data_IF_283566359322
#
_entry.id   IF_283566359322
#
_cell.length_a   1.000
_cell.length_b   1.000
_cell.length_c   1.000
_cell.angle_alpha   90.00
_cell.angle_beta   90.00
_cell.angle_gamma   90.00
#
_symmetry.space_group_name_H-M   'P 1'
#
loop_
_entity.id
_entity.type
_entity.pdbx_description
1 polymer ?
#
# COMPACT_ATOMS: atom_id res chain seq x y z
N UNK A 1 -25.78 5.58 12.40
CA UNK A 1 -23.96 5.57 11.93
C UNK A 1 -23.62 4.23 10.96
N UNK A 2 -23.00 3.65 10.10
CA UNK A 2 -22.71 2.70 10.08
C UNK A 2 -21.45 2.25 10.24
N UNK A 3 -21.16 1.17 10.69
CA UNK A 3 -19.82 0.33 11.18
C UNK A 3 -18.97 0.13 10.63
N UNK A 4 -18.07 0.62 11.29
CA UNK A 4 -16.40 1.05 10.57
C UNK A 4 -16.33 -0.48 10.12
N UNK A 5 -15.38 -0.76 9.25
CA UNK A 5 -15.20 -1.78 8.43
C UNK A 5 -14.05 -2.08 9.29
N UNK A 6 -14.75 -3.84 8.64
CA UNK A 6 -13.27 -4.79 9.58
C UNK A 6 -11.48 -4.77 9.05
N UNK A 7 -10.78 -5.09 9.92
CA UNK A 7 -9.00 -5.18 8.64
C UNK A 7 -9.09 -6.20 8.14
N UNK A 8 -10.11 -7.25 8.13
CA UNK A 8 -10.29 -8.22 6.70
C UNK A 8 -11.07 -7.57 5.35
N UNK A 9 -11.92 -6.73 5.35
CA UNK A 9 -12.78 -5.81 4.36
C UNK A 9 -11.60 -5.00 3.93
N UNK A 10 -10.85 -4.71 4.50
CA UNK A 10 -9.89 -3.35 4.20
C UNK A 10 -8.74 -3.83 3.40
N UNK A 11 -7.98 -5.36 3.67
CA UNK A 11 -7.68 -5.61 3.19
C UNK A 11 -8.25 -6.56 2.11
N UNK A 12 -8.96 -7.08 1.89
CA UNK A 12 -10.17 -7.41 0.78
C UNK A 12 -10.25 -6.39 -0.19
N UNK A 13 -10.51 -4.99 0.23
CA UNK A 13 -10.68 -4.04 -0.90
C UNK A 13 -9.65 -3.60 -1.63
N UNK A 14 -8.03 -3.82 -0.83
CA UNK A 14 -6.85 -3.76 -1.59
C UNK A 14 -5.96 -4.48 -2.36
N UNK A 15 -6.71 -5.56 -1.92
CA UNK A 15 -6.18 -7.21 -2.88
C UNK A 15 -7.30 -6.85 -4.37
N UNK A 16 -8.25 -6.81 -3.90
CA UNK A 16 -9.13 -6.74 -5.17
C UNK A 16 -8.84 -5.31 -5.99
N UNK A 17 -8.82 -4.28 -5.45
CA UNK A 17 -8.10 -3.14 -6.23
C UNK A 17 -6.82 -3.48 -7.05
N UNK A 18 -5.79 -3.98 -6.84
CA UNK A 18 -4.73 -4.69 -7.13
C UNK A 18 -5.20 -5.61 -8.10
N UNK A 19 -5.34 -6.64 -7.49
CA UNK A 19 -5.69 -7.71 -8.79
C UNK A 19 -6.79 -7.50 -9.89
N UNK A 20 -7.28 -6.32 -9.87
CA UNK A 20 -8.65 -5.92 -10.62
C UNK A 20 -7.28 -5.01 -11.81
N UNK A 21 -6.80 -4.12 -11.63
CA UNK A 21 -5.53 -3.56 -12.49
C UNK A 21 -4.95 -4.35 -13.24
N UNK A 22 -4.41 -5.73 -12.52
CA UNK A 22 -3.09 -6.88 -12.86
C UNK A 22 -3.85 -7.68 -14.02
N UNK A 23 -5.54 -7.94 -13.82
CA UNK A 23 -6.25 -8.75 -14.67
C UNK A 23 -6.51 -7.69 -15.81
N UNK A 24 -6.42 -6.48 -15.82
CA UNK A 24 -6.70 -5.35 -17.13
C UNK A 24 -5.51 -5.60 -17.78
N UNK A 25 -4.43 -4.72 -17.15
CA UNK A 25 -3.23 -4.19 -17.95
C UNK A 25 -2.03 -5.46 -17.88
N UNK A 26 -1.96 -6.47 -16.66
CA UNK A 26 -0.97 -7.56 -16.77
C UNK A 26 0.18 -6.97 -15.44
N UNK A 27 0.04 -5.68 -15.48
CA UNK A 27 0.71 -5.34 -14.12
C UNK A 27 -0.04 -3.95 -13.01
N UNK A 28 0.53 -4.25 -11.94
CA UNK A 28 0.42 -2.81 -11.32
C UNK A 28 1.44 -1.48 -11.52
N UNK A 29 1.07 -0.45 -12.33
CA UNK A 29 2.25 0.11 -12.34
C UNK A 29 2.13 1.11 -11.48
N UNK A 30 3.62 1.69 -11.02
CA UNK A 30 3.80 2.77 -9.69
C UNK A 30 5.03 3.83 -10.55
N UNK A 31 4.87 5.03 -10.32
CA UNK A 31 5.52 5.50 -10.35
C UNK A 31 6.90 6.08 -8.81
N UNK A 32 7.93 5.54 -9.04
CA UNK A 32 8.71 5.71 -8.32
C UNK A 32 9.85 6.85 -8.40
N UNK A 33 8.81 7.99 -7.37
CA UNK A 33 9.53 9.61 -7.32
C UNK A 33 11.13 9.39 -6.85
N UNK A 34 11.84 8.62 -6.17
CA UNK A 34 12.54 8.88 -5.72
C UNK A 34 13.96 8.47 -6.80
N UNK A 35 13.40 7.57 -7.56
CA UNK A 35 14.65 7.38 -9.08
C UNK A 35 14.12 7.87 -10.43
N UNK A 36 12.61 8.17 -9.87
CA UNK A 36 11.99 8.53 -11.43
C UNK A 36 11.49 7.46 -12.47
N UNK A 37 11.46 6.20 -11.99
CA UNK A 37 11.05 4.94 -12.81
C UNK A 37 9.89 4.91 -12.57
N UNK A 38 9.05 4.02 -13.71
CA UNK A 38 8.09 4.18 -13.66
C UNK A 38 8.13 2.14 -13.40
N UNK A 39 7.61 1.47 -12.08
CA UNK A 39 7.86 0.26 -11.58
C UNK A 39 6.38 -0.63 -12.47
N UNK A 40 6.85 -1.59 -12.93
CA UNK A 40 5.25 -2.49 -13.20
C UNK A 40 5.69 -3.90 -12.14
N UNK A 41 4.83 -3.85 -11.47
CA UNK A 41 4.65 -4.92 -10.26
C UNK A 41 3.50 -6.06 -10.11
N UNK A 42 3.90 -7.35 -9.81
CA UNK A 42 3.17 -8.44 -9.56
C UNK A 42 2.70 -8.46 -7.83
N UNK A 43 1.50 -8.55 -7.51
CA UNK A 43 1.25 -8.39 -6.48
C UNK A 43 1.30 -10.28 -5.91
N UNK A 44 1.96 -10.26 -4.64
CA UNK A 44 1.91 -11.13 -3.95
C UNK A 44 1.19 -11.70 -2.68
N UNK A 45 0.85 -10.82 -1.74
CA UNK A 45 -0.03 -10.83 -0.59
C UNK A 45 -0.18 -8.90 0.01
N UNK A 46 -1.24 -9.18 0.78
CA UNK A 46 -1.74 -8.21 1.86
C UNK A 46 -1.17 -8.23 3.15
N UNK A 47 -0.41 -7.76 3.97
CA UNK A 47 0.21 -7.72 5.37
C UNK A 47 -1.44 -7.93 6.51
N UNK A 48 -1.21 -8.39 7.41
CA UNK A 48 -2.34 -8.39 8.08
C UNK A 48 -2.46 -7.12 8.90
N UNK A 49 -1.67 -6.55 9.03
CA UNK A 49 -1.71 -5.43 9.97
C UNK A 49 -2.54 -4.36 9.50
N UNK A 50 -3.45 -3.39 9.61
CA UNK A 50 -4.08 -2.28 9.39
C UNK A 50 -4.12 -1.36 10.13
N UNK A 51 -3.71 -0.40 9.67
CA UNK A 51 -3.37 1.21 10.40
C UNK A 51 -4.53 2.19 10.33
N UNK A 52 -4.44 3.11 10.75
CA UNK A 52 -5.32 4.02 10.55
C UNK A 52 -4.81 5.41 10.80
N UNK A 53 -4.49 6.40 10.09
CA UNK A 53 -3.53 7.70 9.56
C UNK A 53 -4.99 8.71 8.81
N UNK A 54 -5.28 9.64 10.43
CA UNK A 54 -6.48 10.21 10.29
C UNK A 54 -7.94 9.66 9.82
N UNK A 55 -8.31 9.80 8.72
CA UNK A 55 -9.53 9.62 8.48
C UNK A 55 -9.59 8.08 7.22
N UNK A 56 -8.35 7.64 7.36
CA UNK A 56 -7.95 6.64 6.30
C UNK A 56 -7.75 5.34 6.98
N UNK A 57 -7.82 4.31 6.05
CA UNK A 57 -7.18 2.82 6.89
C UNK A 57 -6.24 2.74 5.66
N UNK A 58 -5.13 2.25 6.48
CA UNK A 58 -3.99 1.46 5.20
C UNK A 58 -3.81 0.26 5.52
N UNK A 59 -2.96 -0.47 4.78
CA UNK A 59 -2.48 -1.77 5.22
C UNK A 59 -0.93 -2.10 3.34
N UNK A 60 -0.03 -2.60 4.13
CA UNK A 60 1.20 -3.16 3.23
C UNK A 60 0.79 -4.24 2.62
N UNK A 61 1.26 -4.18 1.34
CA UNK A 61 1.49 -5.46 0.43
C UNK A 61 2.61 -5.39 0.20
N UNK A 62 2.71 -6.88 0.08
CA UNK A 62 4.41 -7.47 -0.72
C UNK A 62 4.25 -7.50 -2.29
N UNK A 63 4.87 -7.01 -3.37
CA UNK A 63 4.60 -6.39 -4.63
C UNK A 63 6.18 -7.42 -5.05
N UNK A 64 5.82 -7.83 -6.19
CA UNK A 64 7.40 -8.27 -7.07
C UNK A 64 7.17 -7.42 -8.11
N UNK A 65 8.32 -7.02 -8.47
CA UNK A 65 9.09 -6.40 -9.63
C UNK A 65 9.39 -7.03 -10.39
N UNK A 66 8.25 -6.45 -11.87
CA UNK A 66 8.50 -7.68 -12.74
C UNK A 66 9.54 -7.54 -13.76
N UNK A 67 10.58 -6.77 -13.77
CA UNK A 67 11.88 -6.76 -14.35
C UNK A 67 13.31 -6.76 -13.68
N UNK A 68 13.21 -6.69 -12.22
CA UNK A 68 14.22 -7.17 -11.41
C UNK A 68 13.84 -8.37 -10.97
N UNK A 69 12.64 -8.75 -10.44
CA UNK A 69 12.59 -9.82 -9.49
C UNK A 69 12.43 -9.11 -8.07
N UNK A 70 13.08 -8.36 -7.54
CA UNK A 70 12.87 -7.32 -6.12
C UNK A 70 11.42 -6.98 -5.80
N UNK A 71 11.23 -7.89 -4.61
CA UNK A 71 10.33 -7.62 -3.40
C UNK A 71 10.43 -6.08 -3.04
N UNK A 72 8.91 -5.46 -3.02
CA UNK A 72 8.78 -4.15 -2.54
C UNK A 72 7.35 -4.51 -1.39
N UNK A 73 7.85 -3.20 -0.93
CA UNK A 73 6.28 -3.06 0.20
C UNK A 73 5.23 -1.90 -0.03
N UNK A 74 4.37 -1.98 -0.53
CA UNK A 74 3.59 -0.74 -0.79
C UNK A 74 2.48 -0.52 0.27
N UNK A 75 2.33 0.59 0.32
CA UNK A 75 1.21 1.22 1.10
C UNK A 75 0.06 1.42 0.64
N UNK A 76 -1.21 0.99 1.03
CA UNK A 76 -2.26 1.31 0.33
C UNK A 76 -3.26 2.08 1.28
N UNK A 77 -3.83 3.24 1.05
CA UNK A 77 -5.13 4.30 1.87
C UNK A 77 -6.11 3.86 1.16
N UNK A 78 -7.10 3.42 2.52
CA UNK A 78 -8.53 3.38 1.96
C UNK A 78 -9.25 4.28 2.55
N UNK A 79 -10.14 4.95 2.07
CA UNK A 79 -11.04 5.45 2.42
C UNK A 79 -12.54 4.64 2.40
N UNK A 80 -13.66 4.84 3.45
CA UNK A 80 -14.14 4.23 4.07
C UNK A 80 -15.55 5.21 4.24
N UNK A 81 -15.64 6.28 3.70
CA UNK A 81 -17.06 6.75 3.36
C UNK A 81 -17.91 6.20 2.42
N UNK A 82 -19.15 6.80 2.97
CA UNK A 82 -20.20 6.27 2.61
C UNK A 82 -20.71 4.78 3.01
N UNK A 83 -19.69 3.84 3.54
CA UNK A 83 -19.77 2.86 3.66
C UNK A 83 -19.26 1.74 2.34
N UNK A 84 -18.69 2.53 1.44
CA UNK A 84 -17.79 2.27 0.39
C UNK A 84 -16.42 1.96 0.63
N UNK A 85 -15.38 0.81 0.08
CA UNK A 85 -14.03 0.72 0.55
C UNK A 85 -13.64 1.20 -0.63
N UNK A 86 -12.39 2.44 -1.07
CA UNK A 86 -12.24 3.18 -2.26
C UNK A 86 -10.30 2.92 -1.92
N UNK A 87 -9.58 2.30 -2.30
CA UNK A 87 -8.49 2.96 -2.43
C UNK A 87 -8.24 4.33 -2.96
N UNK A 88 -7.12 4.89 -2.22
CA UNK A 88 -7.40 6.53 -2.71
C UNK A 88 -5.77 6.92 -2.67
N UNK A 89 -5.18 6.11 -2.25
CA UNK A 89 -3.27 6.78 -2.36
C UNK A 89 -3.14 5.51 -2.35
N UNK A 90 -1.60 5.46 -2.80
CA UNK A 90 -1.04 4.25 -2.98
C UNK A 90 0.74 4.61 -3.09
N UNK A 91 1.46 3.99 -2.38
CA UNK A 91 2.81 4.73 -1.80
C UNK A 91 3.99 3.25 -2.13
N UNK A 92 5.11 3.99 -2.40
CA UNK A 92 5.87 2.87 -2.16
C UNK A 92 7.00 2.94 -0.79
N UNK A 93 7.04 1.75 0.18
CA UNK A 93 7.25 1.77 1.32
C UNK A 93 8.66 1.62 1.91
N UNK A 94 8.97 0.66 0.91
CA UNK A 94 10.40 -0.01 1.05
C UNK A 94 10.58 -0.69 -0.25
N UNK A 95 11.97 -0.73 -0.73
CA UNK A 95 12.66 -1.01 -1.47
C UNK A 95 13.81 -1.41 -1.24
N UNK A 96 14.10 -2.66 -1.43
CA UNK A 96 15.30 -3.58 -0.99
C UNK A 96 15.65 -3.84 0.44
N UNK A 97 14.60 -4.10 1.06
CA UNK A 97 14.53 -3.79 2.94
C UNK A 97 14.83 -2.71 3.44
N UNK A 98 15.18 -1.36 2.35
CA UNK A 98 14.90 -0.12 3.41
C UNK A 98 13.83 0.73 2.94
N UNK A 99 13.03 0.96 3.99
CA UNK A 99 11.76 1.87 4.22
C UNK A 99 12.28 3.10 4.43
N UNK A 100 11.50 3.62 3.46
CA UNK A 100 11.44 5.20 3.38
C UNK A 100 10.67 6.03 3.98
N UNK A 101 9.73 5.61 4.46
CA UNK A 101 9.18 6.61 5.75
C UNK A 101 8.37 5.11 6.68
N UNK A 102 8.14 5.76 7.77
CA UNK A 102 7.83 4.45 9.30
C UNK A 102 6.39 5.60 9.48
N UNK A 103 5.68 4.87 10.51
CA UNK A 103 4.47 5.09 11.21
C UNK A 103 5.30 4.96 13.07
N UNK A 104 4.73 6.35 13.37
CA UNK A 104 5.10 6.63 14.76
C UNK A 104 3.52 5.61 16.04
N UNK A 105 3.95 5.56 16.78
CA UNK A 105 2.61 4.83 17.76
C UNK A 105 1.24 5.36 17.92
N UNK A 106 1.42 6.64 17.09
CA UNK A 106 -0.25 6.88 16.12
C UNK A 106 -0.55 6.96 14.69
N UNK A 107 0.24 5.62 14.68
CA UNK A 107 0.10 5.62 12.90
C UNK A 107 -0.07 7.06 12.01
N UNK A 108 0.36 8.09 12.74
CA UNK A 108 1.20 9.09 11.74
C UNK A 108 2.44 8.67 10.78
N UNK A 109 2.80 9.02 9.21
CA UNK A 109 3.69 8.87 8.65
C UNK A 109 4.80 9.33 8.94
N UNK A 110 5.67 9.10 9.84
CA UNK A 110 6.89 9.90 9.68
C UNK A 110 7.87 9.61 8.84
N UNK A 111 9.36 10.70 8.51
CA UNK A 111 10.62 9.77 7.51
C UNK A 111 11.26 8.83 8.28
N UNK A 112 11.54 8.09 7.87
CA UNK A 112 12.78 7.66 9.13
C UNK A 112 13.81 8.09 9.39
N UNK A 113 14.14 7.92 10.78
CA UNK A 113 14.94 8.76 11.51
C UNK A 113 16.40 8.46 10.87
N UNK A 114 16.85 9.11 10.05
CA UNK A 114 18.43 9.34 9.67
C UNK A 114 19.17 9.20 10.76
N UNK A 115 19.22 7.83 11.89
CA UNK A 115 20.16 7.79 12.99
C UNK A 115 21.30 7.86 12.27
N UNK A 116 22.49 8.50 12.24
CA UNK A 116 23.88 8.37 11.65
C UNK A 116 24.57 7.09 12.21
#
# INVERSE_FOLDING_TARGET
>A
MKAEPSAAQIRQAIESYVKGIEAKDGAFAIHDELTGATRKLTFVRVHERVGKTGGLYYSCTDMRDTATGELLDLDFDVDAADGQLNVVDTRLHKVAGQARYTYDEHDNRIPVSSTP
#
